data_IF_571108261932
#
_entry.id   IF_571108261932
#
_cell.length_a   1.000
_cell.length_b   1.000
_cell.length_c   1.000
_cell.angle_alpha   90.00
_cell.angle_beta   90.00
_cell.angle_gamma   90.00
#
_symmetry.space_group_name_H-M   'P 1'
#
loop_
_entity.id
_entity.type
_entity.pdbx_description
1 polymer ?
#
# COMPACT_ATOMS: atom_id res chain seq x y z
N UNK A 1 -4.90 5.29 -4.69
CA UNK A 1 -6.30 4.80 -4.26
C UNK A 1 -6.76 3.63 -5.27
N UNK A 2 -7.16 3.89 -6.96
CA UNK A 2 -7.85 2.98 -7.64
C UNK A 2 -6.65 2.15 -8.47
N UNK A 3 -5.79 2.22 -8.67
CA UNK A 3 -4.15 1.61 -8.55
C UNK A 3 -4.06 0.55 -7.79
N UNK A 4 -4.05 0.53 -6.31
CA UNK A 4 -3.94 -0.42 -5.26
C UNK A 4 -5.33 -1.42 -5.82
N UNK A 5 -6.34 -0.82 -5.69
CA UNK A 5 -7.57 -1.73 -5.78
C UNK A 5 -7.57 -2.54 -6.98
N UNK A 6 -7.43 -2.11 -8.53
CA UNK A 6 -7.02 -2.26 -9.50
C UNK A 6 -6.07 -3.72 -9.41
N UNK A 7 -4.82 -3.61 -9.44
CA UNK A 7 -3.82 -4.49 -9.00
C UNK A 7 -4.24 -5.36 -7.92
N UNK A 8 -5.34 -5.39 -6.91
CA UNK A 8 -5.66 -6.41 -5.52
C UNK A 8 -6.42 -7.05 -6.17
N UNK A 9 -7.78 -6.51 -7.02
CA UNK A 9 -8.51 -6.99 -7.65
C UNK A 9 -8.25 -7.89 -9.10
N UNK A 10 -7.12 -7.70 -9.42
CA UNK A 10 -6.69 -8.50 -10.69
C UNK A 10 -5.71 -9.74 -10.09
N UNK A 11 -5.26 -9.54 -9.35
CA UNK A 11 -4.67 -10.70 -8.28
C UNK A 11 -5.56 -11.65 -8.06
N UNK A 12 -6.64 -11.10 -7.76
CA UNK A 12 -8.16 -12.29 -7.27
C UNK A 12 -8.43 -12.77 -8.15
N UNK A 13 -8.59 -11.85 -9.46
CA UNK A 13 -9.51 -12.69 -10.60
C UNK A 13 -8.73 -13.53 -11.37
N UNK A 14 -7.38 -13.41 -11.02
CA UNK A 14 -6.13 -14.54 -11.60
C UNK A 14 -5.94 -16.34 -10.02
N UNK A 15 -6.85 -15.93 -9.50
CA UNK A 15 -6.25 -16.75 -8.56
C UNK A 15 -5.49 -16.90 -7.76
N UNK A 16 -4.58 -15.82 -7.54
CA UNK A 16 -3.61 -15.73 -7.28
C UNK A 16 -3.90 -14.74 -5.27
N UNK A 17 -3.22 -16.22 -4.46
CA UNK A 17 -3.29 -15.59 -3.23
C UNK A 17 -1.87 -14.45 -2.98
N UNK A 18 -2.56 -13.74 -2.36
CA UNK A 18 -1.61 -12.20 -1.79
C UNK A 18 -1.12 -12.09 -0.61
N UNK A 19 -1.83 -13.83 0.15
CA UNK A 19 -1.86 -13.34 1.58
C UNK A 19 -0.17 -13.18 2.00
N UNK A 20 -0.08 -12.11 2.71
CA UNK A 20 1.47 -12.42 3.12
C UNK A 20 2.92 -11.85 2.18
N UNK A 21 2.25 -11.25 0.81
CA UNK A 21 2.91 -10.25 -0.07
C UNK A 21 3.50 -9.21 0.38
N UNK A 22 4.32 -8.45 -0.35
CA UNK A 22 4.75 -6.87 -0.05
C UNK A 22 4.20 -6.36 -1.59
N UNK A 23 4.09 -4.87 -1.04
CA UNK A 23 3.27 -4.00 -1.92
C UNK A 23 4.04 -2.67 -2.05
N UNK A 24 4.35 -2.28 -3.23
CA UNK A 24 5.49 -0.76 -3.32
C UNK A 24 4.83 0.20 -4.54
N UNK A 25 4.70 1.08 -3.76
CA UNK A 25 4.41 2.28 -4.69
C UNK A 25 6.01 3.03 -4.98
N UNK A 26 6.14 3.96 -5.97
CA UNK A 26 7.18 4.96 -6.45
C UNK A 26 6.83 6.19 -5.96
N UNK A 27 5.31 6.90 -5.91
CA UNK A 27 4.74 7.33 -5.24
C UNK A 27 4.18 7.41 -3.87
N UNK A 28 3.48 8.78 -3.36
CA UNK A 28 2.99 8.40 -1.77
C UNK A 28 1.78 7.65 -1.59
N UNK A 29 1.27 7.40 -0.98
CA UNK A 29 -0.66 7.29 -0.69
C UNK A 29 -1.09 8.46 -0.52
N UNK A 30 -1.84 9.00 -0.51
CA UNK A 30 -2.54 9.95 -0.23
C UNK A 30 -3.45 9.98 0.88
N UNK A 31 -4.16 8.93 1.34
CA UNK A 31 -5.32 8.33 1.89
C UNK A 31 -4.82 6.55 2.61
N UNK A 32 -5.44 6.80 3.98
CA UNK A 32 -5.23 5.50 4.31
C UNK A 32 -6.17 4.01 3.55
N UNK A 33 -6.85 4.56 2.54
CA UNK A 33 -7.70 4.04 2.07
C UNK A 33 -7.02 2.63 1.27
N UNK A 34 -5.86 3.01 0.72
CA UNK A 34 -4.65 1.89 0.34
C UNK A 34 -4.65 0.69 1.24
N UNK A 35 -4.16 1.47 2.06
CA UNK A 35 -3.86 0.73 3.16
C UNK A 35 -4.84 0.06 3.94
N UNK A 36 -5.67 0.32 4.01
CA UNK A 36 -6.99 -0.58 4.23
C UNK A 36 -7.02 -1.79 3.25
N UNK A 37 -7.54 -1.28 1.78
CA UNK A 37 -7.44 -2.26 1.03
C UNK A 37 -6.78 -3.06 0.37
N UNK A 38 -5.18 -3.18 1.08
CA UNK A 38 -4.07 -4.13 1.15
C UNK A 38 -4.50 -4.55 2.16
N UNK A 39 -4.37 -4.51 3.20
CA UNK A 39 -4.77 -5.33 4.65
C UNK A 39 -5.86 -6.19 4.18
N UNK A 40 -6.72 -5.91 3.78
CA UNK A 40 -8.28 -7.16 3.26
C UNK A 40 -7.92 -8.24 2.27
N UNK A 41 -6.68 -7.52 1.31
CA UNK A 41 -5.77 -8.61 0.49
C UNK A 41 -5.23 -9.99 1.63
N UNK A 42 -4.54 -8.82 2.42
CA UNK A 42 -3.87 -9.83 3.32
C UNK A 42 -2.17 -9.27 3.35
N UNK A 43 -1.83 -8.32 2.44
CA UNK A 43 -0.52 -7.96 2.34
C UNK A 43 0.02 -7.70 4.18
N UNK A 44 1.44 -7.75 4.12
CA UNK A 44 2.16 -7.88 4.79
C UNK A 44 3.28 -6.69 5.20
N UNK A 45 3.55 -6.23 4.09
CA UNK A 45 4.72 -5.52 3.95
C UNK A 45 4.08 -4.04 3.19
N UNK A 46 4.24 -3.15 3.81
CA UNK A 46 3.95 -1.72 2.24
C UNK A 46 5.42 -0.89 1.77
N UNK A 47 6.15 -0.65 1.04
CA UNK A 47 6.92 0.17 0.87
C UNK A 47 6.90 1.55 -0.24
N UNK A 48 7.07 2.68 0.09
CA UNK A 48 6.67 4.18 -0.31
C UNK A 48 7.36 5.24 -0.03
N UNK A 49 7.36 6.30 -0.47
CA UNK A 49 8.89 7.20 -0.64
C UNK A 49 7.65 7.99 0.72
N UNK A 50 6.49 7.94 1.09
CA UNK A 50 6.03 8.88 1.75
C UNK A 50 6.14 10.50 1.36
N UNK A 51 5.55 11.25 2.63
CA UNK A 51 5.17 12.86 2.11
C UNK A 51 4.30 13.16 1.82
N UNK A 52 3.06 12.22 2.42
CA UNK A 52 1.36 13.24 2.22
C UNK A 52 1.15 14.06 3.61
N UNK A 53 0.46 14.74 3.39
CA UNK A 53 -0.14 15.36 4.52
C UNK A 53 -0.41 14.80 5.42
N UNK A 54 -0.88 13.43 5.26
CA UNK A 54 -1.65 12.33 6.24
C UNK A 54 -1.10 11.61 6.57
N UNK A 55 0.35 11.40 6.22
CA UNK A 55 1.11 10.15 6.68
C UNK A 55 0.72 10.08 7.73
N UNK A 56 0.16 10.58 9.40
CA UNK A 56 -0.26 9.89 9.92
C UNK A 56 -1.25 9.46 9.91
N UNK A 57 -2.64 9.40 9.10
CA UNK A 57 -3.43 8.42 8.44
C UNK A 57 -2.95 6.98 8.44
N UNK A 58 -2.15 6.96 7.58
CA UNK A 58 -0.88 6.22 6.72
C UNK A 58 -0.83 5.30 7.44
N UNK A 59 -0.11 5.77 8.51
CA UNK A 59 1.13 4.93 9.65
C UNK A 59 0.23 4.17 10.54
N UNK A 60 -0.70 5.25 10.71
CA UNK A 60 -2.36 4.02 11.91
C UNK A 60 -2.26 3.30 11.40
N UNK A 61 -3.02 3.65 10.17
CA UNK A 61 -3.48 2.43 9.30
C UNK A 61 -3.20 1.28 9.17
N UNK A 62 -1.54 1.27 9.04
CA UNK A 62 -0.55 0.21 8.99
C UNK A 62 -0.39 -0.42 10.28
N UNK A 63 0.39 0.57 11.56
CA UNK A 63 -0.49 -0.22 12.63
C UNK A 63 -1.77 -1.09 13.05
N UNK A 64 -2.95 -0.19 12.63
CA UNK A 64 -4.03 -1.29 13.01
C UNK A 64 -3.85 -2.48 12.95
N UNK A 65 -3.74 -2.44 10.90
CA UNK A 65 -3.35 -4.40 10.42
C UNK A 65 -2.11 -4.87 10.47
N UNK A 66 -1.29 -4.24 11.65
CA UNK A 66 -0.17 -5.05 11.97
C UNK A 66 0.73 -5.03 10.33
N UNK A 67 0.78 -4.18 9.43
CA UNK A 67 1.84 -3.86 8.07
C UNK A 67 2.89 -3.26 8.44
N UNK A 68 3.95 -3.41 7.94
CA UNK A 68 4.89 -3.29 8.26
C UNK A 68 5.28 -2.05 7.32
N UNK A 69 5.27 -0.70 7.43
CA UNK A 69 5.41 0.18 6.38
C UNK A 69 7.19 0.49 6.21
N UNK A 70 7.41 1.09 4.84
CA UNK A 70 8.71 1.80 5.00
C UNK A 70 8.40 2.94 4.14
N UNK A 71 9.04 4.29 4.95
CA UNK A 71 9.27 5.41 3.34
C UNK A 71 10.66 5.40 3.71
N UNK A 72 11.03 5.85 2.06
CA UNK A 72 11.85 5.58 1.38
C UNK A 72 12.59 7.31 1.12
N UNK A 73 11.66 8.11 1.16
CA UNK A 73 11.99 9.43 1.06
C UNK A 73 12.60 10.06 -0.29
N UNK A 74 12.68 8.80 -1.38
CA UNK A 74 12.95 8.96 -2.60
C UNK A 74 11.36 8.51 -3.84
N UNK A 75 11.22 9.39 -4.61
CA UNK A 75 10.31 9.39 -5.54
C UNK A 75 10.75 8.83 -6.71
N UNK A 76 10.48 7.72 -7.77
CA UNK A 76 10.64 7.16 -8.48
C UNK A 76 10.01 7.62 -10.18
N UNK A 77 9.29 8.47 -10.01
CA UNK A 77 8.68 8.79 -10.72
C UNK A 77 9.20 8.78 -12.13
N UNK A 78 8.48 8.09 -13.47
CA UNK A 78 8.97 8.07 -14.64
C UNK A 78 7.46 8.33 -15.35
N UNK A 79 7.68 9.39 -16.61
CA UNK A 79 6.80 9.78 -17.17
C UNK A 79 6.40 8.89 -18.90
#
# INVERSE_FOLDING_TARGET
VDAAQCALKKAKEMGLDVSGAAMASEAFFPFRDSIDAAAEAGVKAIIEPGGSIRDDEVIEAANEHGISLYFTTVRHFLH
#
